data_IF_882939448379
#
_entry.id   IF_882939448379
#
_cell.length_a   1.000
_cell.length_b   1.000
_cell.length_c   1.000
_cell.angle_alpha   90.00
_cell.angle_beta   90.00
_cell.angle_gamma   90.00
#
_symmetry.space_group_name_H-M   'P 1'
#
loop_
_entity.id
_entity.type
_entity.pdbx_description
1 polymer ?
#
# COMPACT_ATOMS: atom_id res chain seq x y z
N UNK A 1 -16.74 39.17 10.85
CA UNK A 1 -15.44 37.67 10.34
C UNK A 1 -16.88 37.33 9.27
N UNK A 2 -17.91 37.15 9.22
CA UNK A 2 -18.47 36.13 8.61
C UNK A 2 -19.30 36.95 7.11
N UNK A 3 -18.80 38.09 6.50
CA UNK A 3 -19.09 39.24 5.35
C UNK A 3 -17.64 38.45 4.71
N UNK A 4 -16.49 38.51 4.66
CA UNK A 4 -15.47 37.60 4.70
C UNK A 4 -15.45 36.56 4.05
N UNK A 5 -15.81 35.75 4.70
CA UNK A 5 -16.20 34.23 4.60
C UNK A 5 -17.00 34.47 3.16
N UNK A 6 -18.85 34.80 3.21
CA UNK A 6 -19.03 35.07 2.09
C UNK A 6 -18.56 35.70 0.64
N UNK A 7 -17.55 36.39 1.02
CA UNK A 7 -17.03 36.99 -0.55
C UNK A 7 -16.30 36.23 -0.94
N UNK A 8 -15.59 35.72 -0.06
CA UNK A 8 -14.26 34.62 -0.34
C UNK A 8 -14.98 33.26 -1.12
N UNK A 9 -16.21 32.39 -0.64
CA UNK A 9 -16.63 32.12 -1.38
C UNK A 9 -17.84 31.85 -2.51
N UNK A 10 -18.55 33.25 -2.88
CA UNK A 10 -18.78 33.90 -3.53
C UNK A 10 -17.02 33.63 -4.88
N UNK A 11 -16.18 34.38 -4.71
CA UNK A 11 -15.29 34.59 -5.38
C UNK A 11 -14.98 32.81 -6.29
N UNK A 12 -14.62 32.20 -5.12
CA UNK A 12 -14.06 30.86 -5.64
C UNK A 12 -15.48 30.21 -6.55
N UNK A 13 -16.50 30.19 -6.10
CA UNK A 13 -17.96 29.94 -6.86
C UNK A 13 -17.51 30.34 -8.36
N UNK A 14 -17.45 31.56 -8.21
CA UNK A 14 -17.17 32.63 -9.76
C UNK A 14 -16.31 31.81 -10.50
N UNK A 15 -14.96 31.75 -9.91
CA UNK A 15 -13.88 31.75 -10.62
C UNK A 15 -13.50 29.74 -11.04
N UNK A 16 -14.68 28.90 -10.12
CA UNK A 16 -13.84 27.76 -10.62
C UNK A 16 -15.29 27.42 -11.64
N UNK A 17 -16.07 27.96 -12.49
CA UNK A 17 -17.11 28.18 -13.19
C UNK A 17 -16.77 28.10 -14.57
N UNK A 18 -17.29 27.95 -15.44
CA UNK A 18 -17.04 28.30 -17.41
C UNK A 18 -16.95 29.63 -17.33
N UNK A 19 -16.84 30.46 -18.42
CA UNK A 19 -17.13 31.64 -18.66
C UNK A 19 -18.44 32.03 -18.98
N UNK A 20 -19.26 30.86 -19.77
CA UNK A 20 -20.80 30.58 -19.81
C UNK A 20 -21.62 30.53 -18.09
N UNK A 21 -21.27 29.49 -17.41
CA UNK A 21 -21.94 29.51 -16.20
C UNK A 21 -21.48 30.99 -15.30
N UNK A 22 -19.94 31.01 -15.11
CA UNK A 22 -19.78 32.30 -14.67
C UNK A 22 -20.50 33.70 -14.73
N UNK A 23 -21.26 33.84 -15.93
CA UNK A 23 -21.82 34.74 -16.55
C UNK A 23 -23.44 34.89 -15.54
N UNK A 24 -23.76 33.85 -15.41
CA UNK A 24 -25.09 33.72 -14.95
C UNK A 24 -24.87 33.57 -13.52
N UNK A 25 -23.66 33.34 -12.20
CA UNK A 25 -23.70 32.90 -11.06
C UNK A 25 -23.41 34.49 -10.56
N UNK A 26 -22.08 35.03 -11.39
CA UNK A 26 -21.75 36.62 -10.96
C UNK A 26 -23.07 37.49 -10.75
N UNK A 27 -24.63 37.67 -11.37
CA UNK A 27 -25.98 38.16 -10.91
C UNK A 27 -26.23 37.76 -9.79
N UNK A 28 -25.82 36.38 -8.85
CA UNK A 28 -26.47 36.40 -7.36
C UNK A 28 -25.81 37.11 -7.05
N UNK A 29 -26.08 37.49 -5.39
CA UNK A 29 -25.72 38.34 -4.29
C UNK A 29 -25.14 37.45 -3.36
N UNK A 30 -26.01 36.16 -2.98
CA UNK A 30 -25.38 35.53 -1.62
C UNK A 30 -24.66 34.35 -2.22
N UNK A 31 -23.32 33.66 -1.54
CA UNK A 31 -22.68 32.57 -2.25
C UNK A 31 -24.10 31.40 -2.39
N UNK A 32 -24.59 31.52 -1.59
CA UNK A 32 -25.70 30.03 -1.63
C UNK A 32 -26.09 29.94 -2.94
N UNK A 33 -26.83 31.49 -3.43
CA UNK A 33 -28.05 31.58 -4.24
C UNK A 33 -26.76 30.86 -6.05
N UNK A 34 -25.52 31.40 -5.54
CA UNK A 34 -24.49 31.18 -6.56
C UNK A 34 -23.91 29.98 -6.82
N UNK A 35 -24.37 29.15 -5.88
CA UNK A 35 -24.05 27.62 -5.77
C UNK A 35 -25.13 26.95 -6.03
N UNK A 36 -26.25 27.15 -6.06
CA UNK A 36 -27.29 26.69 -6.32
C UNK A 36 -27.60 26.85 -8.19
N UNK A 37 -27.44 28.22 -8.62
CA UNK A 37 -27.18 28.37 -10.22
C UNK A 37 -26.38 27.81 -10.95
N UNK A 38 -25.31 27.48 -10.06
CA UNK A 38 -24.03 26.64 -10.48
C UNK A 38 -24.18 25.54 -10.86
N UNK A 39 -24.87 24.79 -9.39
CA UNK A 39 -25.26 23.15 -9.44
C UNK A 39 -26.19 23.01 -10.74
N UNK A 40 -27.48 23.69 -10.77
CA UNK A 40 -28.35 23.48 -11.24
C UNK A 40 -27.86 23.74 -13.19
N UNK A 41 -26.78 24.79 -13.90
CA UNK A 41 -26.36 24.78 -14.98
C UNK A 41 -25.12 23.77 -15.54
N UNK A 42 -24.21 23.38 -14.21
CA UNK A 42 -23.92 22.07 -14.12
C UNK A 42 -24.15 20.66 -14.48
N UNK A 43 -25.50 20.65 -13.65
CA UNK A 43 -26.01 19.66 -13.76
C UNK A 43 -27.31 19.82 -14.74
N UNK A 44 -27.80 20.76 -15.83
CA UNK A 44 -28.48 20.99 -16.70
C UNK A 44 -28.49 19.61 -17.69
N UNK A 45 -29.68 19.09 -18.00
CA UNK A 45 -30.00 18.07 -19.24
C UNK A 45 -29.43 18.83 -20.76
N UNK A 46 -28.61 19.30 -20.86
CA UNK A 46 -28.08 20.05 -21.70
C UNK A 46 -27.19 19.22 -22.54
N UNK A 47 -27.13 19.27 -23.77
CA UNK A 47 -26.71 18.58 -24.78
C UNK A 47 -25.23 18.14 -24.16
N UNK A 48 -24.74 19.36 -24.23
CA UNK A 48 -23.38 19.64 -24.04
C UNK A 48 -22.92 19.05 -22.88
N UNK A 49 -23.74 19.00 -21.55
CA UNK A 49 -23.52 18.52 -20.30
C UNK A 49 -22.96 16.35 -20.74
N UNK A 50 -24.22 16.20 -21.33
CA UNK A 50 -24.15 14.95 -21.31
C UNK A 50 -23.20 14.12 -22.24
N UNK A 51 -22.80 15.22 -23.52
CA UNK A 51 -21.92 14.95 -24.10
C UNK A 51 -20.11 14.95 -23.18
N UNK A 52 -20.05 15.75 -22.27
CA UNK A 52 -19.04 15.83 -21.60
C UNK A 52 -18.99 15.08 -20.57
N UNK A 53 -19.96 14.04 -19.82
CA UNK A 53 -19.81 13.20 -19.02
C UNK A 53 -19.68 11.91 -19.76
N UNK A 54 -20.17 12.09 -20.70
CA UNK A 54 -19.92 10.56 -21.79
C UNK A 54 -18.38 10.45 -22.24
N UNK A 55 -18.13 12.09 -22.74
CA UNK A 55 -16.72 11.89 -22.69
C UNK A 55 -15.52 11.16 -21.64
N UNK A 56 -15.85 11.67 -20.56
CA UNK A 56 -15.08 11.56 -19.33
C UNK A 56 -15.13 9.74 -19.20
N UNK A 57 -16.23 9.11 -19.30
CA UNK A 57 -16.39 7.81 -19.40
C UNK A 57 -15.32 6.94 -20.18
N UNK A 58 -15.06 7.56 -21.42
CA UNK A 58 -14.71 7.29 -22.56
C UNK A 58 -13.37 7.85 -22.29
N UNK A 59 -12.92 8.13 -21.78
CA UNK A 59 -11.37 9.33 -21.56
C UNK A 59 -10.64 8.21 -20.43
N UNK A 60 -11.61 7.77 -19.33
CA UNK A 60 -11.57 6.76 -17.93
C UNK A 60 -10.64 5.80 -18.15
N UNK A 61 -10.91 4.94 -19.99
CA UNK A 61 -10.78 4.06 -20.46
C UNK A 61 -9.34 3.94 -20.73
N UNK A 62 -9.05 5.13 -20.79
CA UNK A 62 -7.88 5.26 -21.75
C UNK A 62 -6.37 5.38 -20.86
N UNK A 63 -6.80 6.07 -19.46
CA UNK A 63 -5.78 6.10 -18.66
C UNK A 63 -5.08 4.76 -17.89
N UNK A 64 -3.79 5.01 -17.30
CA UNK A 64 -3.24 4.30 -16.98
C UNK A 64 -3.64 3.68 -15.22
N UNK A 65 -4.16 2.30 -14.98
CA UNK A 65 -4.96 2.20 -13.84
C UNK A 65 -4.17 1.78 -12.55
N UNK A 66 -4.02 2.34 -11.65
CA UNK A 66 -2.77 1.89 -10.54
C UNK A 66 -3.73 1.45 -9.05
N UNK A 67 -5.55 1.87 -9.07
CA UNK A 67 -6.04 1.41 -8.32
C UNK A 67 -7.53 1.24 -8.77
N UNK A 68 -8.40 -0.37 -8.35
CA UNK A 68 -9.61 -0.18 -9.67
C UNK A 68 -10.98 0.39 -8.49
N UNK A 69 -10.66 0.38 -7.23
CA UNK A 69 -11.55 0.47 -6.47
C UNK A 69 -11.59 2.01 -6.06
N UNK A 70 -10.99 3.13 -7.13
CA UNK A 70 -10.42 4.25 -7.19
C UNK A 70 -11.39 4.24 -8.91
N UNK A 71 -11.32 3.41 -9.43
CA UNK A 71 -11.28 3.76 -10.77
C UNK A 71 -12.90 3.26 -10.83
N UNK A 72 -13.61 2.22 -10.12
CA UNK A 72 -14.93 1.98 -10.24
C UNK A 72 -15.40 3.16 -9.68
N UNK A 73 -14.94 4.15 -8.53
CA UNK A 73 -15.78 4.74 -7.68
C UNK A 73 -15.94 6.48 -8.86
N UNK A 74 -14.91 6.90 -9.88
CA UNK A 74 -14.66 7.25 -10.54
C UNK A 74 -15.96 7.29 -11.81
N UNK A 75 -16.30 6.08 -12.12
CA UNK A 75 -17.01 6.04 -13.37
C UNK A 75 -18.47 5.89 -12.66
N UNK A 76 -18.68 5.58 -11.22
CA UNK A 76 -19.92 5.23 -10.36
C UNK A 76 -20.65 6.80 -10.36
N UNK A 77 -19.76 7.69 -10.11
CA UNK A 77 -19.81 9.32 -10.27
C UNK A 77 -20.25 9.78 -11.53
N UNK A 78 -19.55 9.44 -12.27
CA UNK A 78 -20.25 9.78 -13.89
C UNK A 78 -21.32 9.07 -13.93
N UNK A 79 -21.90 7.94 -13.79
CA UNK A 79 -23.19 7.39 -13.92
C UNK A 79 -24.22 7.89 -13.28
N UNK A 80 -23.68 8.13 -11.52
CA UNK A 80 -24.88 9.40 -11.13
C UNK A 80 -24.88 10.57 -11.77
N UNK A 81 -24.28 11.33 -12.50
CA UNK A 81 -24.05 12.47 -13.10
C UNK A 81 -24.82 12.68 -14.43
N UNK A 82 -24.73 11.26 -15.05
CA UNK A 82 -25.33 10.91 -16.21
C UNK A 82 -26.83 11.14 -15.89
N UNK A 83 -27.11 10.38 -14.88
CA UNK A 83 -28.61 10.11 -14.48
C UNK A 83 -29.41 11.90 -13.63
N UNK A 84 -28.26 12.35 -13.39
CA UNK A 84 -28.95 13.78 -12.46
C UNK A 84 -29.11 14.54 -14.09
N UNK A 85 -28.37 14.85 -14.87
CA UNK A 85 -29.10 15.18 -16.39
C UNK A 85 -29.98 14.48 -16.75
N UNK A 86 -30.50 13.15 -16.62
CA UNK A 86 -31.91 12.98 -17.14
C UNK A 86 -31.67 11.99 -17.95
N UNK A 87 -30.47 11.49 -18.74
CA UNK A 87 -29.76 10.73 -19.19
C UNK A 87 -29.21 9.28 -18.75
N UNK A 88 -30.53 8.44 -17.70
CA UNK A 88 -29.85 6.95 -17.30
C UNK A 88 -29.28 5.86 -18.35
N UNK A 89 -28.21 5.46 -17.95
CA UNK A 89 -28.07 4.70 -18.77
C UNK A 89 -28.42 3.47 -17.84
N UNK A 90 -28.65 2.53 -18.99
CA UNK A 90 -29.40 1.13 -18.74
C UNK A 90 -27.89 0.19 -18.35
N UNK A 91 -28.62 -1.00 -17.70
CA UNK A 91 -27.74 -1.86 -16.89
C UNK A 91 -26.56 -2.55 -17.97
N UNK A 92 -27.45 -3.26 -18.49
CA UNK A 92 -26.28 -3.28 -19.92
C UNK A 92 -25.43 -2.19 -20.19
N UNK A 93 -25.62 -1.29 -20.34
CA UNK A 93 -24.73 -0.06 -21.00
C UNK A 93 -23.44 0.45 -19.93
N UNK A 94 -24.13 0.00 -18.61
CA UNK A 94 -23.13 -0.06 -17.36
C UNK A 94 -22.05 -0.74 -16.99
N UNK A 95 -22.38 -2.12 -17.48
CA UNK A 95 -22.05 -3.43 -17.58
C UNK A 95 -20.47 -3.00 -19.12
N UNK A 96 -21.05 -2.70 -19.69
CA UNK A 96 -19.96 -2.40 -21.13
C UNK A 96 -19.33 -1.32 -20.96
N UNK A 97 -19.72 -0.45 -20.48
CA UNK A 97 -18.79 0.87 -20.49
C UNK A 97 -17.70 0.51 -18.97
N UNK A 98 -17.90 -0.45 -17.95
CA UNK A 98 -17.46 -0.82 -17.35
C UNK A 98 -16.14 -1.70 -17.83
N UNK A 99 -16.40 -2.99 -18.12
CA UNK A 99 -15.64 -3.90 -19.12
C UNK A 99 -15.14 -3.34 -19.79
N UNK A 100 -15.26 -2.09 -21.05
CA UNK A 100 -14.20 -1.46 -21.76
C UNK A 100 -13.31 -0.29 -21.30
N UNK A 101 -13.86 -0.15 -19.93
CA UNK A 101 -12.53 1.00 -19.09
C UNK A 101 -11.97 -0.28 -18.55
N UNK A 102 -11.74 -1.66 -18.26
CA UNK A 102 -10.72 -2.52 -17.57
C UNK A 102 -9.55 -2.74 -18.29
N UNK A 103 -8.36 -2.69 -17.50
CA UNK A 103 -6.90 -3.12 -18.49
C UNK A 103 -7.01 -4.64 -18.67
N UNK A 104 -6.09 -4.65 -19.85
CA UNK A 104 -6.25 -6.37 -20.58
C UNK A 104 -5.99 -6.98 -19.38
N UNK A 105 -5.37 -6.67 -18.37
CA UNK A 105 -5.30 -7.92 -17.03
C UNK A 105 -6.51 -8.73 -16.74
N UNK A 106 -7.41 -8.12 -16.96
CA UNK A 106 -8.64 -8.19 -16.64
C UNK A 106 -9.55 -8.82 -17.62
N UNK A 107 -9.09 -9.67 -18.83
CA UNK A 107 -9.25 -10.17 -19.68
C UNK A 107 -10.29 -11.46 -20.00
N UNK A 108 -9.51 -12.19 -18.69
CA UNK A 108 -10.25 -13.15 -18.15
C UNK A 108 -11.90 -13.40 -17.32
N UNK A 109 -11.79 -12.04 -17.00
CA UNK A 109 -13.41 -11.52 -15.96
C UNK A 109 -14.38 -11.03 -17.05
N UNK A 110 -13.74 -10.47 -18.52
CA UNK A 110 -14.60 -10.23 -19.60
C UNK A 110 -15.21 -11.35 -19.89
N UNK A 111 -14.64 -12.66 -20.12
CA UNK A 111 -15.27 -13.60 -20.58
C UNK A 111 -15.87 -14.25 -19.83
N UNK A 112 -16.05 -14.21 -18.37
CA UNK A 112 -16.86 -14.82 -17.66
C UNK A 112 -17.60 -14.27 -17.58
N UNK A 113 -18.26 -13.00 -17.87
CA UNK A 113 -19.17 -11.98 -17.65
C UNK A 113 -20.08 -12.23 -18.91
N UNK A 114 -19.56 -12.67 -20.37
CA UNK A 114 -19.88 -12.50 -21.45
C UNK A 114 -20.41 -14.49 -21.32
N UNK A 115 -20.27 -15.41 -20.44
CA UNK A 115 -20.99 -16.62 -20.32
C UNK A 115 -21.97 -15.99 -20.00
N UNK A 116 -21.77 -15.29 -18.29
CA UNK A 116 -22.81 -14.72 -17.56
C UNK A 116 -24.10 -14.06 -18.27
N UNK A 117 -23.99 -13.82 -19.59
CA UNK A 117 -24.66 -12.92 -20.31
C UNK A 117 -25.79 -11.68 -19.94
N UNK A 118 -27.22 -12.00 -20.15
CA UNK A 118 -28.33 -11.29 -19.35
C UNK A 118 -28.14 -11.61 -17.95
N UNK A 119 -27.90 -12.34 -17.41
CA UNK A 119 -27.74 -12.39 -15.92
C UNK A 119 -26.37 -11.36 -15.37
N UNK A 120 -25.31 -10.92 -15.77
CA UNK A 120 -24.41 -10.16 -15.64
C UNK A 120 -25.30 -8.62 -15.25
N UNK A 121 -25.18 -8.23 -13.94
CA UNK A 121 -25.22 -7.15 -13.23
C UNK A 121 -24.09 -6.24 -13.11
N UNK A 122 -23.89 -4.38 -13.36
CA UNK A 122 -23.23 -4.35 -12.74
C UNK A 122 -22.68 -4.37 -11.27
N UNK A 123 -23.35 -4.37 -10.21
CA UNK A 123 -22.88 -4.60 -9.25
C UNK A 123 -21.72 -5.92 -9.09
N UNK A 124 -22.46 -7.06 -9.49
CA UNK A 124 -22.09 -8.27 -9.60
C UNK A 124 -20.51 -8.11 -9.72
N UNK A 125 -19.94 -7.16 -11.36
CA UNK A 125 -19.12 -7.32 -11.87
C UNK A 125 -18.19 -6.25 -10.73
N UNK A 126 -18.38 -5.40 -10.36
CA UNK A 126 -17.68 -4.65 -9.55
C UNK A 126 -17.09 -5.37 -8.34
N UNK A 127 -17.84 -6.29 -7.70
CA UNK A 127 -17.58 -7.33 -6.70
C UNK A 127 -16.76 -8.54 -7.35
N UNK A 128 -16.84 -8.86 -8.60
CA UNK A 128 -15.53 -9.61 -9.44
C UNK A 128 -14.44 -9.15 -9.70
N UNK A 129 -14.59 -7.21 -10.33
CA UNK A 129 -13.02 -6.65 -10.18
C UNK A 129 -12.67 -6.80 -8.76
N UNK A 130 -13.10 -6.44 -7.80
CA UNK A 130 -12.35 -6.32 -6.47
C UNK A 130 -11.92 -7.69 -5.66
N UNK A 131 -12.31 -8.37 -6.70
CA UNK A 131 -12.22 -10.12 -5.71
C UNK A 131 -11.20 -10.43 -6.74
N UNK A 132 -11.00 -10.02 -7.93
CA UNK A 132 -9.73 -9.81 -8.60
C UNK A 132 -8.24 -8.93 -8.58
N UNK A 133 -8.57 -7.89 -8.21
CA UNK A 133 -7.74 -6.95 -7.37
C UNK A 133 -7.18 -7.65 -6.13
N UNK A 134 -8.08 -7.73 -5.27
CA UNK A 134 -7.51 -9.15 -4.47
C UNK A 134 -5.95 -9.88 -4.47
N UNK A 135 -7.04 -10.81 -5.61
CA UNK A 135 -6.30 -11.79 -6.08
C UNK A 135 -4.69 -11.60 -6.97
N UNK A 136 -4.52 -10.62 -7.83
CA UNK A 136 -3.66 -10.07 -8.30
C UNK A 136 -2.55 -9.47 -7.45
N UNK A 137 -3.12 -9.07 -6.25
CA UNK A 137 -1.84 -8.27 -5.40
C UNK A 137 -1.59 -9.57 -4.44
N UNK A 138 -2.16 -10.47 -4.49
CA UNK A 138 -1.45 -11.72 -3.08
C UNK A 138 -0.41 -12.20 -4.46
N UNK A 139 -0.85 -12.32 -5.93
CA UNK A 139 0.19 -13.25 -7.03
C UNK A 139 1.29 -12.69 -6.65
N UNK A 140 1.37 -10.89 -6.90
CA UNK A 140 2.22 -10.30 -6.95
C UNK A 140 3.23 -9.99 -5.58
N UNK A 141 2.41 -10.13 -4.53
CA UNK A 141 3.39 -10.24 -2.96
C UNK A 141 3.85 -11.70 -2.72
N UNK A 142 3.16 -12.73 -3.27
CA UNK A 142 3.82 -14.07 -3.65
C UNK A 142 5.28 -14.03 -4.47
N UNK A 143 5.05 -13.39 -5.32
CA UNK A 143 6.30 -13.86 -6.80
C UNK A 143 7.14 -12.52 -6.22
N UNK A 144 7.21 -11.58 -5.19
CA UNK A 144 7.93 -10.67 -4.85
C UNK A 144 8.62 -11.26 -3.46
N UNK A 145 7.69 -12.49 -2.80
CA UNK A 145 8.39 -13.08 -1.63
C UNK A 145 9.24 -13.72 -1.99
N UNK A 146 9.12 -14.60 -3.45
CA UNK A 146 9.64 -16.31 -4.30
C UNK A 146 10.89 -15.30 -4.41
N UNK A 147 11.15 -13.95 -5.25
CA UNK A 147 12.18 -13.90 -5.77
C UNK A 147 13.20 -12.92 -4.72
N UNK A 148 12.74 -12.33 -3.83
CA UNK A 148 13.33 -11.91 -2.30
C UNK A 148 14.17 -13.42 -2.12
N UNK A 149 13.49 -14.74 -1.78
CA UNK A 149 14.40 -15.84 -1.59
C UNK A 149 15.25 -16.39 -2.49
N UNK A 150 15.22 -16.10 -3.61
CA UNK A 150 15.84 -16.69 -4.71
C UNK A 150 17.24 -15.72 -4.29
N UNK A 151 16.99 -14.48 -4.88
CA UNK A 151 18.32 -13.11 -4.07
C UNK A 151 18.96 -13.86 -2.69
N UNK A 152 18.02 -14.36 -1.89
CA UNK A 152 19.14 -14.50 -0.55
C UNK A 152 19.97 -15.52 -0.94
N UNK A 153 19.58 -16.81 -1.46
CA UNK A 153 20.19 -18.01 -1.88
C UNK A 153 21.00 -17.91 -2.82
N UNK A 154 20.93 -16.91 -3.52
CA UNK A 154 21.88 -16.47 -4.50
C UNK A 154 23.44 -16.21 -4.29
N UNK A 155 22.84 -14.55 -2.80
CA UNK A 155 23.72 -14.07 -2.05
C UNK A 155 24.33 -15.30 -0.98
N UNK A 156 23.84 -15.97 -0.41
CA UNK A 156 24.34 -17.31 0.62
C UNK A 156 25.10 -17.96 -0.09
N UNK A 157 25.16 -18.38 -1.53
CA UNK A 157 26.33 -19.46 -2.18
C UNK A 157 27.27 -18.84 -2.35
N UNK A 158 27.16 -17.74 -3.17
CA UNK A 158 28.88 -16.97 -3.28
C UNK A 158 29.74 -16.47 -2.33
N UNK A 159 29.16 -16.97 -0.67
CA UNK A 159 30.05 -16.59 0.24
C UNK A 159 30.74 -17.58 1.19
N UNK A 160 30.23 -19.18 0.63
CA UNK A 160 30.83 -20.37 1.03
C UNK A 160 32.12 -21.23 0.18
N UNK A 161 32.84 -19.86 -0.78
CA UNK A 161 33.75 -20.48 -1.74
C UNK A 161 34.98 -19.44 -1.71
N UNK A 162 35.24 -18.85 -0.81
CA UNK A 162 36.18 -18.08 -0.35
C UNK A 162 37.39 -18.34 0.83
N UNK A 163 37.76 -19.99 1.40
CA UNK A 163 38.42 -20.59 1.99
C UNK A 163 39.36 -20.46 1.30
N UNK A 164 39.83 -20.03 0.70
CA UNK A 164 41.14 -19.77 -0.18
C UNK A 164 42.41 -19.53 0.93
N UNK A 165 43.05 -20.77 1.47
CA UNK A 165 44.34 -21.05 1.66
C UNK A 165 45.12 -20.13 1.70
N UNK A 166 45.01 -18.81 3.03
CA UNK A 166 46.33 -18.33 2.93
C UNK A 166 47.39 -19.41 3.46
N UNK A 167 48.68 -19.58 2.79
CA UNK A 167 49.94 -19.71 3.83
C UNK A 167 50.03 -18.78 5.50
N UNK A 168 49.50 -19.33 6.25
CA UNK A 168 50.05 -19.03 7.45
C UNK A 168 51.09 -18.80 7.45
N UNK A 169 52.03 -17.65 7.98
CA UNK A 169 53.89 -17.94 7.93
C UNK A 169 54.59 -18.77 8.85
N UNK A 170 54.83 -19.32 8.66
CA UNK A 170 56.14 -20.38 9.29
C UNK A 170 56.53 -19.35 10.25
N UNK A 171 56.20 -19.30 11.57
CA UNK A 171 56.79 -19.29 13.18
C UNK A 171 57.24 -20.75 13.19
N UNK A 172 58.00 -21.40 12.99
CA UNK A 172 58.56 -22.49 13.92
C UNK A 172 59.19 -22.26 14.87
N UNK A 173 58.56 -22.04 15.79
CA UNK A 173 58.45 -22.30 17.37
C UNK A 173 59.19 -23.29 17.89
N UNK A 174 60.14 -23.93 17.89
CA UNK A 174 60.67 -25.20 18.16
C UNK A 174 60.59 -24.88 19.55
N UNK A 175 59.78 -26.70 20.28
CA UNK A 175 59.38 -26.89 21.19
C UNK A 175 58.52 -28.56 21.53
N UNK A 176 59.09 -29.34 20.81
CA UNK A 176 58.53 -30.97 21.01
C UNK A 176 59.32 -30.69 22.91
N UNK A 177 58.33 -29.92 23.67
CA UNK A 177 58.90 -30.27 25.02
C UNK A 177 57.90 -30.98 25.75
N UNK A 178 58.44 -32.34 26.32
CA UNK A 178 57.42 -33.35 26.98
C UNK A 178 57.02 -32.38 28.27
N UNK A 179 56.63 -31.77 28.62
CA UNK A 179 56.94 -30.27 29.55
C UNK A 179 55.48 -30.05 29.61
N UNK A 180 55.05 -30.13 30.92
CA UNK A 180 53.72 -29.83 31.51
C UNK A 180 53.45 -28.25 31.76
N UNK A 181 52.74 -27.42 31.20
CA UNK A 181 52.57 -25.99 31.25
C UNK A 181 52.39 -25.68 32.26
N UNK A 182 53.02 -24.99 33.48
CA UNK A 182 52.57 -24.28 34.51
C UNK A 182 51.53 -23.77 35.00
N UNK A 183 50.49 -23.36 34.06
CA UNK A 183 49.50 -22.66 34.08
C UNK A 183 48.23 -24.19 33.88
N UNK A 184 47.72 -24.48 33.27
CA UNK A 184 47.12 -25.52 32.95
C UNK A 184 47.25 -26.96 33.38
N UNK A 185 48.14 -27.33 33.49
CA UNK A 185 49.43 -28.76 33.36
C UNK A 185 49.03 -29.72 32.71
N UNK A 186 49.13 -29.30 31.14
CA UNK A 186 48.37 -29.94 29.84
C UNK A 186 49.73 -29.76 29.38
N UNK A 187 50.21 -31.11 28.64
CA UNK A 187 51.51 -31.47 28.11
C UNK A 187 51.66 -30.82 26.64
N UNK A 188 52.61 -30.97 25.78
CA UNK A 188 52.93 -29.97 24.67
C UNK A 188 52.55 -28.29 24.09
N UNK A 189 52.89 -28.07 24.96
CA UNK A 189 53.02 -26.23 25.60
C UNK A 189 53.67 -25.58 26.66
N UNK A 190 54.15 -24.58 26.43
CA UNK A 190 54.54 -23.87 27.54
C UNK A 190 53.31 -22.87 28.11
N UNK A 191 53.72 -22.31 29.35
CA UNK A 191 52.61 -21.20 29.84
C UNK A 191 52.28 -20.05 28.73
N UNK A 192 53.78 -19.46 28.16
CA UNK A 192 53.38 -18.40 26.99
C UNK A 192 52.62 -19.13 26.22
N UNK A 193 52.53 -20.11 25.86
CA UNK A 193 51.30 -20.82 24.52
C UNK A 193 50.23 -21.23 25.21
N UNK A 194 49.89 -21.05 26.62
CA UNK A 194 48.80 -21.47 26.91
C UNK A 194 47.55 -20.87 26.80
N UNK A 195 46.84 -21.56 25.63
CA UNK A 195 45.23 -20.82 25.18
C UNK A 195 44.01 -20.84 26.58
N UNK A 196 44.62 -21.76 27.76
CA UNK A 196 43.77 -21.56 28.76
C UNK A 196 43.71 -19.93 29.45
N UNK A 197 44.84 -19.70 29.26
CA UNK A 197 45.64 -18.25 30.16
C UNK A 197 44.62 -17.18 29.50
N UNK A 198 45.30 -17.25 28.12
CA UNK A 198 45.21 -16.31 27.19
C UNK A 198 43.57 -15.83 27.49
N UNK A 199 42.42 -17.04 27.19
CA UNK A 199 40.96 -17.05 27.61
C UNK A 199 40.51 -16.24 28.75
N UNK A 200 41.55 -16.32 29.99
CA UNK A 200 41.08 -16.03 31.47
C UNK A 200 41.43 -14.25 31.20
N UNK A 201 43.04 -13.90 30.41
CA UNK A 201 42.78 -12.70 30.38
C UNK A 201 42.08 -11.74 29.83
N UNK A 202 41.33 -12.16 28.73
CA UNK A 202 40.53 -12.07 27.28
C UNK A 202 39.18 -11.43 28.49
N UNK A 203 39.04 -12.67 29.35
CA UNK A 203 37.44 -12.28 30.44
C UNK A 203 37.87 -10.84 31.01
N UNK A 204 39.01 -11.42 32.06
CA UNK A 204 39.32 -10.06 32.97
C UNK A 204 39.33 -8.53 31.86
N UNK A 205 39.33 -8.47 31.10
CA UNK A 205 39.54 -7.28 29.72
C UNK A 205 38.29 -7.06 29.66
N UNK A 206 37.12 -7.58 29.92
CA UNK A 206 35.91 -7.75 29.05
C UNK A 206 34.70 -6.60 29.90
N UNK A 207 35.05 -6.37 30.74
CA UNK A 207 34.33 -5.56 32.16
C UNK A 207 34.33 -4.24 31.84
N UNK A 208 33.47 -3.95 30.57
CA UNK A 208 33.08 -2.14 30.66
C UNK A 208 31.83 -1.65 29.56
N UNK A 209 31.73 -2.49 28.03
CA UNK A 209 31.24 -1.95 27.28
C UNK A 209 30.14 -2.73 26.59
N UNK A 210 28.76 -3.45 27.82
CA UNK A 210 27.90 -4.20 27.46
C UNK A 210 26.51 -3.80 28.29
N UNK A 211 26.27 -2.66 28.31
CA UNK A 211 25.16 -2.45 28.98
C UNK A 211 24.40 -1.93 28.84
N UNK A 212 23.92 -1.34 27.02
CA UNK A 212 23.00 -0.37 26.58
C UNK A 212 22.26 -0.70 25.44
N UNK A 213 22.14 -1.60 25.32
CA UNK A 213 20.83 -2.26 24.84
C UNK A 213 20.23 -3.12 24.66
N UNK A 214 19.55 -3.76 25.42
CA UNK A 214 18.25 -4.58 26.04
C UNK A 214 16.98 -3.61 26.54
N UNK A 215 16.49 -2.88 26.26
CA UNK A 215 15.36 -2.28 26.79
C UNK A 215 14.70 -1.67 25.35
N UNK A 216 13.93 -2.35 24.18
CA UNK A 216 12.80 -2.43 23.47
C UNK A 216 11.96 -3.29 23.30
N UNK A 217 10.34 -3.71 23.32
CA UNK A 217 9.78 -4.03 22.41
C UNK A 217 9.29 -5.24 22.45
N UNK A 218 8.67 -5.75 23.59
CA UNK A 218 7.39 -6.75 23.67
C UNK A 218 6.50 -6.71 24.40
N UNK A 219 5.55 -5.85 23.50
CA UNK A 219 3.69 -5.85 23.21
C UNK A 219 3.75 -7.32 22.91
N UNK A 220 2.65 -8.47 24.04
CA UNK A 220 2.01 -9.39 23.35
C UNK A 220 0.17 -9.23 23.73
N UNK A 221 -0.21 -9.28 22.79
CA UNK A 221 -1.96 -8.90 22.71
C UNK A 221 -2.23 -10.38 23.65
N UNK A 222 -3.19 -10.04 24.91
CA UNK A 222 -3.75 -10.94 25.45
C UNK A 222 -5.51 -10.64 25.57
N UNK A 223 -6.19 -11.15 24.56
CA UNK A 223 -7.53 -10.71 24.19
C UNK A 223 -8.47 -11.27 26.01
N UNK A 224 -9.24 -10.10 26.49
CA UNK A 224 -10.05 -10.32 27.68
C UNK A 224 -11.30 -9.40 27.36
N UNK A 225 -12.51 -11.24 26.99
CA UNK A 225 -13.92 -11.24 27.08
C UNK A 225 -14.72 -10.05 28.05
N UNK A 226 -15.58 -9.41 27.87
CA UNK A 226 -15.86 -8.47 28.89
C UNK A 226 -17.64 -8.97 28.41
N UNK A 227 -18.15 -10.24 29.30
CA UNK A 227 -20.13 -9.79 29.56
C UNK A 227 -20.47 -9.13 30.67
N UNK A 228 -21.41 -8.22 30.62
CA UNK A 228 -22.10 -8.12 31.83
C UNK A 228 -22.28 -6.57 32.01
N UNK A 229 -23.50 -6.46 31.87
CA UNK A 229 -24.55 -4.98 32.15
C UNK A 229 -24.06 -5.05 33.69
N UNK A 230 -24.27 -3.50 34.18
CA UNK A 230 -24.50 -2.99 34.85
C UNK A 230 -25.33 -1.78 35.10
N UNK A 231 -26.32 -1.05 35.15
CA UNK A 231 -26.67 0.72 34.96
C UNK A 231 -27.08 0.83 35.96
N UNK A 232 -25.94 1.93 36.76
CA UNK A 232 -27.24 2.54 38.35
C UNK A 232 -26.91 4.33 37.99
N UNK A 233 -28.16 4.60 38.00
CA UNK A 233 -28.17 5.93 37.93
C UNK A 233 -28.48 6.19 39.24
N UNK A 234 -28.27 7.10 40.29
CA UNK A 234 -28.71 7.49 41.36
C UNK A 234 -29.52 8.73 41.82
N UNK A 235 -30.17 9.32 41.97
CA UNK A 235 -31.23 10.19 42.07
C UNK A 235 -30.35 11.91 42.68
#
# INVERSE_FOLDING_TARGET
>A
MYRKRQDRAAYIIGFSCSPSIQAKVIKKHSPIDMLEVAKEECLSGSYANTARFLKQLIDLGSEPKEDMREHIGKIDTIFSNLNAVGYPLTEKAKVVHLLATLPSSYGGLAMAIDVLGSAATYERLQVHITEEEHRQQHYTAQAKKETALVAHHASASKNSNDRQRSPRPDRSGKGNSNARCEYCKKKGHDEDGCRTKERHEEEDNGVSDRADYAYTGRETHGETIYMGQVMLCTD
#
